data_IF_672578328923
#
_entry.id   IF_672578328923
#
_cell.length_a   1.000
_cell.length_b   1.000
_cell.length_c   1.000
_cell.angle_alpha   90.00
_cell.angle_beta   90.00
_cell.angle_gamma   90.00
#
_symmetry.space_group_name_H-M   'P 1'
#
loop_
_entity.id
_entity.type
_entity.pdbx_description
1 polymer ?
#
# COMPACT_ATOMS: atom_id res chain seq x y z
N UNK A 1 10.00 -21.11 -34.56
CA UNK A 1 9.33 -21.61 -33.52
C UNK A 1 10.03 -20.84 -31.58
N UNK A 2 11.39 -20.86 -31.78
CA UNK A 2 12.24 -20.72 -31.02
C UNK A 2 11.68 -19.38 -30.61
N UNK A 3 11.64 -17.99 -31.66
CA UNK A 3 10.89 -16.99 -31.66
C UNK A 3 9.52 -16.80 -30.71
N UNK A 4 8.90 -17.82 -30.85
CA UNK A 4 7.75 -17.80 -30.21
C UNK A 4 7.67 -17.95 -28.78
N UNK A 5 8.64 -19.16 -28.85
CA UNK A 5 8.76 -19.55 -27.89
C UNK A 5 9.34 -18.82 -26.25
N UNK A 6 10.26 -18.00 -26.91
CA UNK A 6 11.18 -16.61 -26.28
C UNK A 6 9.89 -15.72 -25.89
N UNK A 7 8.82 -15.12 -26.95
CA UNK A 7 7.99 -14.24 -26.28
C UNK A 7 6.62 -14.79 -25.43
N UNK A 8 6.07 -16.02 -25.44
CA UNK A 8 5.65 -16.72 -24.52
C UNK A 8 6.41 -16.49 -23.33
N UNK A 9 7.51 -16.78 -23.09
CA UNK A 9 8.14 -17.39 -21.65
C UNK A 9 8.39 -15.84 -20.95
N UNK A 10 8.57 -14.76 -22.30
CA UNK A 10 8.44 -13.61 -21.38
C UNK A 10 7.54 -12.43 -20.58
N UNK A 11 6.96 -13.37 -21.96
CA UNK A 11 5.10 -12.84 -21.01
C UNK A 11 4.93 -12.99 -20.26
N UNK A 12 5.28 -14.65 -19.80
CA UNK A 12 4.37 -15.47 -18.68
C UNK A 12 5.32 -14.46 -17.65
N UNK A 13 6.29 -14.38 -17.68
CA UNK A 13 7.49 -14.30 -16.33
C UNK A 13 6.78 -12.30 -16.20
N UNK A 14 6.78 -11.73 -16.86
CA UNK A 14 6.15 -10.41 -16.74
C UNK A 14 5.18 -10.57 -15.66
N UNK A 15 4.28 -11.45 -16.61
CA UNK A 15 2.88 -11.68 -15.48
C UNK A 15 2.88 -12.20 -14.34
N UNK A 16 3.22 -13.21 -14.35
CA UNK A 16 3.58 -14.01 -12.77
C UNK A 16 4.79 -12.74 -12.25
N UNK A 17 5.60 -12.02 -12.72
CA UNK A 17 6.47 -10.77 -11.84
C UNK A 17 5.19 -9.38 -11.08
N UNK A 18 4.39 -9.34 -11.95
CA UNK A 18 3.27 -8.50 -12.24
C UNK A 18 2.09 -9.20 -10.84
N UNK A 19 1.67 -10.18 -10.87
CA UNK A 19 0.55 -11.09 -10.19
C UNK A 19 1.17 -10.98 -8.80
N UNK A 20 2.64 -11.16 -8.72
CA UNK A 20 3.49 -11.14 -6.93
C UNK A 20 3.62 -9.92 -6.61
N UNK A 21 3.98 -9.12 -7.16
CA UNK A 21 3.76 -7.36 -6.81
C UNK A 21 2.58 -6.78 -6.38
N UNK A 22 1.40 -7.49 -7.28
CA UNK A 22 -0.15 -7.12 -6.95
C UNK A 22 -0.80 -8.06 -5.42
N UNK A 23 0.20 -9.35 -5.06
CA UNK A 23 -0.24 -9.91 -3.68
C UNK A 23 0.41 -9.30 -2.87
N UNK A 24 2.25 -8.71 -2.84
CA UNK A 24 2.71 -8.18 -1.97
C UNK A 24 2.07 -7.10 -1.81
N UNK A 25 1.38 -5.69 -2.69
CA UNK A 25 0.87 -4.57 -1.96
C UNK A 25 -0.56 -4.86 -1.16
N UNK A 26 -1.33 -5.78 -1.10
CA UNK A 26 -2.33 -5.98 -0.51
C UNK A 26 -2.16 -5.82 1.36
N UNK A 27 -2.36 -4.84 1.74
CA UNK A 27 -2.93 -4.94 3.00
C UNK A 27 -3.29 -5.98 3.63
N UNK A 28 -2.57 -6.67 4.74
CA UNK A 28 -3.19 -7.82 5.96
C UNK A 28 -4.70 -7.55 6.23
N UNK A 29 -5.72 -8.55 6.38
CA UNK A 29 -6.65 -8.07 6.57
C UNK A 29 -6.98 -7.90 8.27
N UNK A 30 -5.88 -8.43 9.00
CA UNK A 30 -5.48 -7.76 10.05
C UNK A 30 -5.29 -6.33 10.81
N UNK A 31 -4.68 -6.10 9.54
CA UNK A 31 -4.33 -4.16 9.78
C UNK A 31 -5.46 -3.60 10.36
N UNK A 32 -4.69 -2.60 11.66
CA UNK A 32 -6.16 -1.45 11.21
C UNK A 32 -6.63 -1.03 9.98
N UNK A 33 -7.91 -0.18 10.48
CA UNK A 33 -8.29 0.52 9.17
C UNK A 33 -7.38 1.51 8.73
N UNK A 34 -7.71 1.74 7.18
CA UNK A 34 -7.07 2.94 6.37
C UNK A 34 -7.42 2.80 5.09
N UNK A 35 -7.17 4.23 4.56
CA UNK A 35 -7.82 4.24 3.02
C UNK A 35 -7.40 3.48 1.85
N UNK A 36 -7.60 3.19 1.05
CA UNK A 36 -7.67 2.13 -0.04
C UNK A 36 -6.29 2.14 -0.79
N UNK A 37 -5.78 0.85 -1.10
CA UNK A 37 -4.18 0.88 -1.71
C UNK A 37 -4.70 0.70 -3.00
N UNK A 38 -3.81 1.10 -3.47
CA UNK A 38 -3.53 0.90 -4.74
C UNK A 38 -2.09 -0.48 -5.25
N UNK A 39 -2.36 -1.61 -5.89
CA UNK A 39 -1.35 -2.33 -6.47
C UNK A 39 0.34 -1.48 -6.69
N UNK A 40 1.08 -2.00 -6.09
CA UNK A 40 2.95 -1.43 -6.10
C UNK A 40 2.79 -0.68 -5.67
N UNK A 41 2.32 0.35 -5.40
CA UNK A 41 2.43 1.70 -5.24
C UNK A 41 1.79 2.02 -3.93
N UNK A 42 0.85 1.25 -2.92
CA UNK A 42 0.38 2.06 -2.29
C UNK A 42 -0.55 3.31 -1.58
N UNK A 43 -0.74 4.02 -0.62
CA UNK A 43 -1.46 5.10 -0.46
C UNK A 43 -0.52 6.27 -0.92
N UNK A 44 1.01 5.93 -1.56
CA UNK A 44 1.90 6.76 -2.07
C UNK A 44 1.43 8.61 -2.72
N UNK A 45 0.24 7.85 -3.84
CA UNK A 45 -0.63 8.72 -4.57
C UNK A 45 -1.55 9.34 -3.57
N UNK A 46 -1.70 9.88 -2.13
CA UNK A 46 -2.95 10.08 -1.77
C UNK A 46 -2.05 10.90 -0.59
N UNK A 47 -0.42 10.83 -0.60
CA UNK A 47 -0.10 11.93 0.09
C UNK A 47 0.40 13.01 -0.76
N UNK A 48 -0.19 13.94 -0.41
CA UNK A 48 0.20 14.61 -0.86
C UNK A 48 1.77 15.74 -0.85
N UNK A 49 2.59 16.41 -1.58
CA UNK A 49 4.14 16.61 -1.39
C UNK A 49 4.27 18.00 -0.48
N UNK A 50 2.90 18.89 -0.73
CA UNK A 50 2.66 19.80 0.17
C UNK A 50 2.06 19.69 1.20
N UNK A 51 2.21 19.66 2.75
CA UNK A 51 1.55 19.93 4.30
C UNK A 51 0.81 18.77 4.30
N UNK A 52 1.10 17.62 4.00
CA UNK A 52 0.74 16.34 4.52
C UNK A 52 0.57 16.04 5.83
N UNK A 53 1.03 16.46 6.32
CA UNK A 53 0.53 16.94 7.97
C UNK A 53 -1.17 17.02 7.91
N UNK A 54 -1.42 17.69 7.18
CA UNK A 54 -3.48 17.89 7.04
C UNK A 54 -4.03 16.75 6.75
N UNK A 55 -3.23 15.94 5.75
CA UNK A 55 -3.46 14.62 5.44
C UNK A 55 -3.99 13.93 6.23
N UNK A 56 -2.53 13.33 7.12
CA UNK A 56 -2.59 12.65 7.84
C UNK A 56 -3.40 12.99 9.56
N UNK A 57 -3.87 14.18 9.58
CA UNK A 57 -4.97 14.82 10.57
C UNK A 57 -6.14 14.47 10.39
N UNK A 58 -6.63 14.16 9.00
CA UNK A 58 -8.08 14.08 8.45
C UNK A 58 -8.53 12.88 8.83
N UNK A 59 -7.41 11.39 7.96
CA UNK A 59 -7.90 10.33 8.09
C UNK A 59 -8.10 9.77 9.89
N UNK A 60 -7.30 10.19 10.21
CA UNK A 60 -8.29 9.32 12.28
C UNK A 60 -9.59 9.58 12.20
N UNK A 61 -10.43 10.72 11.77
CA UNK A 61 -11.40 11.11 11.64
C UNK A 61 -12.49 10.35 10.84
N UNK A 62 -11.65 9.63 10.12
CA UNK A 62 -12.32 8.78 9.26
C UNK A 62 -12.27 7.39 9.52
N UNK A 63 -10.99 7.04 9.81
CA UNK A 63 -10.60 5.17 9.92
C UNK A 63 -10.42 5.36 11.23
N UNK A 64 -10.14 6.19 12.40
CA UNK A 64 -9.76 6.30 14.20
C UNK A 64 -8.63 6.69 14.33
N UNK A 65 -8.26 6.03 15.32
CA UNK A 65 -6.91 6.72 16.27
C UNK A 65 -5.85 6.00 15.74
N UNK A 66 -6.11 4.23 15.40
CA UNK A 66 -4.66 4.00 14.75
C UNK A 66 -5.29 3.89 13.10
N UNK A 67 -4.53 4.24 12.60
CA UNK A 67 -4.07 4.36 10.38
C UNK A 67 -3.32 3.27 9.92
N UNK A 68 -3.35 2.49 9.30
CA UNK A 68 -2.71 1.62 8.29
C UNK A 68 -2.80 2.42 7.71
N UNK A 69 -1.27 2.88 6.68
CA UNK A 69 -1.53 2.93 4.94
C UNK A 69 0.04 1.90 4.79
N UNK A 70 0.12 1.86 3.36
CA UNK A 70 1.11 1.24 2.85
C UNK A 70 1.91 2.21 1.61
N UNK A 71 2.94 2.17 1.64
CA UNK A 71 4.31 3.06 0.76
C UNK A 71 4.92 2.11 0.18
N UNK A 72 4.54 1.93 -1.18
CA UNK A 72 5.10 0.65 -1.89
C UNK A 72 4.48 -0.85 -1.15
N UNK A 73 5.45 -0.85 -0.84
CA UNK A 73 5.79 -2.77 -0.46
C UNK A 73 5.67 -2.89 1.14
N UNK A 74 6.16 -1.26 1.84
CA UNK A 74 6.06 -1.62 3.17
C UNK A 74 5.14 -1.12 3.55
N UNK A 75 4.54 -1.28 5.57
CA UNK A 75 3.84 -0.87 5.95
C UNK A 75 3.84 0.12 6.92
N UNK A 76 3.37 1.12 6.70
CA UNK A 76 3.31 2.29 7.78
C UNK A 76 2.00 2.49 8.43
N UNK A 77 2.41 2.30 10.03
CA UNK A 77 0.76 2.63 11.41
C UNK A 77 1.46 4.16 11.61
N UNK A 78 0.15 4.70 11.74
CA UNK A 78 -0.07 6.54 11.93
C UNK A 78 -0.72 6.07 13.07
N UNK A 79 -0.33 6.58 14.24
CA UNK A 79 -0.81 6.44 15.76
C UNK A 79 -0.88 8.02 15.99
N UNK A 80 -2.42 8.44 15.82
CA UNK A 80 -3.28 9.54 16.29
C UNK A 80 -3.56 9.70 17.81
N UNK A 81 -3.29 9.13 18.52
CA UNK A 81 -4.36 9.49 19.98
C UNK A 81 -2.90 8.98 20.98
N UNK A 82 -2.70 10.15 21.95
CA UNK A 82 -1.85 9.41 23.57
C UNK A 82 -1.97 8.13 23.85
N UNK A 83 -3.26 8.01 23.96
CA UNK A 83 -3.49 6.62 24.09
C UNK A 83 -2.77 5.48 23.22
N UNK A 84 -2.73 5.61 22.04
CA UNK A 84 -2.19 4.63 20.94
C UNK A 84 -1.22 4.52 20.96
N UNK A 85 -0.20 5.78 21.30
CA UNK A 85 1.30 6.45 21.36
C UNK A 85 1.67 4.99 22.56
N UNK A 86 1.36 5.31 23.83
CA UNK A 86 1.24 4.69 25.09
C UNK A 86 1.68 3.39 25.02
N UNK A 87 0.96 2.63 24.34
CA UNK A 87 1.04 1.13 24.36
C UNK A 87 2.28 0.28 23.83
#
# INVERSE_FOLDING_TARGET
MFVISFIVLSFGLLAVSLVRLALTSRRSKLSPPGPPTLPIIGNLHQIPTAKAYLQFLQWPKTYGPIVSLKLGSQDLIVLNSAAAVRE
#
